data_IF_029675696774
#
_entry.id   IF_029675696774
#
_cell.length_a   1.000
_cell.length_b   1.000
_cell.length_c   1.000
_cell.angle_alpha   90.00
_cell.angle_beta   90.00
_cell.angle_gamma   90.00
#
_symmetry.space_group_name_H-M   'P 1'
#
loop_
_entity.id
_entity.type
_entity.pdbx_description
1 polymer ?
#
# COMPACT_ATOMS: atom_id res chain seq x y z
N UNK A 1 6.43 -34.81 48.44
CA UNK A 1 6.85 -34.71 47.49
C UNK A 1 8.29 -33.70 47.78
N UNK A 2 9.40 -35.12 46.70
CA UNK A 2 10.85 -34.40 47.17
C UNK A 2 11.37 -33.06 46.69
N UNK A 3 11.81 -32.10 47.63
CA UNK A 3 11.96 -30.39 47.58
C UNK A 3 13.24 -30.24 45.55
N UNK A 4 13.26 -31.21 45.29
CA UNK A 4 13.96 -31.27 43.98
C UNK A 4 12.78 -31.50 42.96
N UNK A 5 11.85 -32.43 43.39
CA UNK A 5 10.95 -32.47 42.14
C UNK A 5 9.68 -31.29 41.86
N UNK A 6 9.63 -30.61 43.39
CA UNK A 6 9.05 -29.21 43.36
C UNK A 6 9.72 -28.34 42.48
N UNK A 7 11.23 -28.12 42.95
CA UNK A 7 11.97 -27.32 41.93
C UNK A 7 11.41 -27.61 40.05
N UNK A 8 12.02 -28.92 39.61
CA UNK A 8 12.08 -28.81 38.93
C UNK A 8 10.50 -28.34 38.11
N UNK A 9 9.05 -28.95 38.99
CA UNK A 9 8.15 -28.75 38.55
C UNK A 9 8.03 -27.50 38.26
N UNK A 10 8.37 -26.35 39.11
CA UNK A 10 8.19 -24.86 38.93
C UNK A 10 9.46 -24.31 37.99
N UNK A 11 10.76 -24.89 37.38
CA UNK A 11 10.95 -24.18 36.10
C UNK A 11 10.32 -25.07 34.77
N UNK A 12 10.29 -26.09 34.40
CA UNK A 12 8.61 -26.43 33.74
C UNK A 12 7.79 -25.16 33.08
N UNK A 13 7.46 -24.46 34.67
CA UNK A 13 5.94 -23.85 34.37
C UNK A 13 6.60 -22.47 33.38
N UNK A 14 8.07 -22.07 34.32
CA UNK A 14 8.46 -21.04 33.95
C UNK A 14 9.14 -21.11 32.34
N UNK A 15 9.06 -22.19 32.38
CA UNK A 15 9.92 -22.12 31.14
C UNK A 15 8.51 -21.89 29.71
N UNK A 16 7.53 -23.01 29.90
CA UNK A 16 6.68 -22.81 28.74
C UNK A 16 5.90 -21.62 29.08
N UNK A 17 5.87 -20.88 29.93
CA UNK A 17 5.25 -19.31 29.66
C UNK A 17 6.22 -18.39 29.27
N UNK A 18 7.60 -18.39 29.93
CA UNK A 18 8.98 -18.05 28.69
C UNK A 18 8.07 -18.58 27.53
N UNK A 19 8.12 -19.95 26.55
CA UNK A 19 7.73 -20.26 25.20
C UNK A 19 6.83 -19.12 24.84
N UNK A 20 5.74 -19.61 25.99
CA UNK A 20 4.12 -18.47 25.12
C UNK A 20 4.69 -17.20 25.01
N UNK A 21 5.75 -16.68 25.75
CA UNK A 21 5.76 -14.92 25.72
C UNK A 21 6.54 -14.97 24.39
N UNK A 22 7.75 -15.79 24.12
CA UNK A 22 8.52 -15.46 22.54
C UNK A 22 7.59 -16.01 21.80
N UNK A 23 6.51 -17.23 21.66
CA UNK A 23 5.77 -17.01 20.67
C UNK A 23 5.06 -15.98 20.12
N UNK A 24 3.89 -15.26 21.65
CA UNK A 24 3.47 -14.33 21.37
C UNK A 24 4.06 -12.65 20.42
N UNK A 25 5.55 -12.89 21.34
CA UNK A 25 6.23 -11.10 20.86
C UNK A 25 6.64 -11.61 19.25
N UNK A 26 7.06 -12.86 19.10
CA UNK A 26 7.08 -13.19 17.26
C UNK A 26 5.91 -13.10 16.64
N UNK A 27 4.92 -13.09 16.78
CA UNK A 27 3.48 -12.69 16.09
C UNK A 27 3.10 -11.70 16.43
N UNK A 28 3.44 -11.09 17.12
CA UNK A 28 3.09 -9.24 17.06
C UNK A 28 4.10 -9.01 15.93
N UNK A 29 5.11 -9.19 15.86
CA UNK A 29 6.52 -8.30 15.48
C UNK A 29 5.97 -8.67 14.22
N UNK A 30 5.53 -10.16 13.64
CA UNK A 30 5.23 -10.38 12.17
C UNK A 30 4.32 -9.59 11.76
N UNK A 31 3.11 -9.20 12.27
CA UNK A 31 2.27 -8.79 11.95
C UNK A 31 2.24 -7.13 11.70
N UNK A 32 3.74 -6.73 12.53
CA UNK A 32 4.03 -5.51 11.92
C UNK A 32 4.76 -4.78 11.28
N UNK A 33 5.82 -5.64 11.11
CA UNK A 33 6.30 -5.58 9.95
C UNK A 33 5.66 -5.71 8.44
N UNK A 34 4.64 -7.34 8.57
CA UNK A 34 3.73 -7.24 7.39
C UNK A 34 2.60 -5.65 7.00
N UNK A 35 2.41 -5.41 7.92
CA UNK A 35 1.47 -4.14 7.65
C UNK A 35 1.92 -3.25 7.25
N UNK A 36 3.41 -3.03 7.95
CA UNK A 36 4.37 -1.87 7.48
C UNK A 36 4.80 -2.33 5.96
N UNK A 37 5.18 -3.45 5.07
CA UNK A 37 5.59 -3.50 3.33
C UNK A 37 3.84 -2.81 2.88
N UNK A 38 3.05 -3.80 3.13
CA UNK A 38 2.04 -3.13 2.15
C UNK A 38 1.57 -1.61 1.90
N UNK A 39 1.39 -0.96 3.38
CA UNK A 39 1.63 0.50 3.28
C UNK A 39 2.78 1.42 2.79
N UNK A 40 4.15 0.75 2.83
CA UNK A 40 5.25 1.40 2.42
C UNK A 40 5.17 1.28 0.78
N UNK A 41 5.01 0.34 0.60
CA UNK A 41 5.10 -0.13 -1.03
C UNK A 41 3.50 1.01 -1.59
N UNK A 42 2.66 0.75 -1.87
CA UNK A 42 1.64 1.05 -2.10
C UNK A 42 1.58 2.79 -1.74
N UNK A 43 1.61 2.94 -0.63
CA UNK A 43 1.54 4.29 -0.27
C UNK A 43 2.47 5.65 -0.63
N UNK A 44 3.45 4.90 -1.27
CA UNK A 44 5.15 5.06 -1.32
C UNK A 44 4.24 5.13 -3.26
N UNK A 45 4.47 4.51 -3.58
CA UNK A 45 4.42 4.26 -5.20
C UNK A 45 3.04 5.42 -5.57
N UNK A 46 2.09 5.03 -4.59
CA UNK A 46 1.10 6.43 -4.78
C UNK A 46 1.65 8.23 -4.75
N UNK A 47 2.52 8.05 -3.91
CA UNK A 47 2.75 9.34 -3.67
C UNK A 47 4.35 9.60 -4.76
N UNK A 48 5.00 8.39 -5.04
CA UNK A 48 6.26 8.49 -6.56
C UNK A 48 4.83 9.31 -7.61
N UNK A 49 3.87 8.83 -7.90
CA UNK A 49 3.15 8.92 -8.79
C UNK A 49 2.49 10.26 -8.73
N UNK A 50 2.26 11.01 -8.02
CA UNK A 50 1.85 12.12 -7.58
C UNK A 50 3.36 13.31 -7.91
N UNK A 51 4.21 12.64 -7.38
CA UNK A 51 5.20 13.71 -7.80
C UNK A 51 5.60 13.57 -9.34
N UNK A 52 5.75 12.68 -9.83
CA UNK A 52 5.97 12.38 -11.76
C UNK A 52 4.92 12.41 -12.44
N UNK A 53 4.23 13.10 -11.59
CA UNK A 53 2.45 13.58 -12.71
C UNK A 53 3.15 15.18 -12.54
N UNK A 54 3.63 15.78 -11.25
CA UNK A 54 4.21 17.14 -10.87
C UNK A 54 5.36 17.92 -11.83
N UNK A 55 6.15 16.60 -11.58
CA UNK A 55 7.56 16.66 -12.63
C UNK A 55 7.07 17.08 -14.50
N UNK A 56 6.23 15.98 -14.74
CA UNK A 56 6.01 15.92 -16.00
C UNK A 56 4.87 17.42 -16.42
N UNK A 57 4.14 17.69 -15.50
CA UNK A 57 3.16 19.13 -15.80
C UNK A 57 4.69 20.44 -15.88
N UNK A 58 5.44 20.17 -15.22
CA UNK A 58 6.66 21.26 -15.41
C UNK A 58 7.47 21.36 -16.37
N UNK A 59 7.55 20.12 -16.83
CA UNK A 59 8.54 19.87 -18.47
C UNK A 59 7.38 19.94 -19.64
N UNK A 60 6.35 19.69 -19.10
CA UNK A 60 5.32 19.96 -20.37
C UNK A 60 5.33 19.22 -20.85
N UNK A 61 5.66 17.66 -20.39
CA UNK A 61 4.81 16.00 -20.80
C UNK A 61 5.85 15.37 -21.44
N UNK A 62 7.25 16.02 -21.34
CA UNK A 62 8.53 15.61 -21.96
C UNK A 62 8.71 14.06 -22.31
N UNK A 63 8.36 13.32 -21.04
CA UNK A 63 8.31 11.85 -20.96
C UNK A 63 7.29 11.56 -20.15
N UNK A 64 5.88 11.26 -20.39
CA UNK A 64 4.71 10.80 -20.52
C UNK A 64 5.13 9.39 -19.99
N UNK A 65 5.73 8.42 -20.75
CA UNK A 65 6.03 7.53 -20.21
C UNK A 65 6.49 7.37 -18.55
N UNK A 66 7.32 7.83 -18.05
CA UNK A 66 7.41 7.65 -16.60
C UNK A 66 6.48 7.89 -15.66
N UNK A 67 5.30 8.44 -15.99
CA UNK A 67 3.84 8.49 -15.25
C UNK A 67 3.21 7.46 -15.68
N UNK A 68 3.52 6.75 -16.49
CA UNK A 68 2.27 5.42 -17.10
C UNK A 68 3.47 4.57 -16.45
N UNK A 69 4.42 4.46 -16.60
CA UNK A 69 5.19 3.32 -15.86
C UNK A 69 5.55 3.41 -13.95
N UNK A 70 5.08 4.28 -13.39
CA UNK A 70 4.88 5.07 -12.22
C UNK A 70 3.61 4.06 -11.69
N UNK A 71 2.30 4.93 -12.87
CA UNK A 71 0.80 4.22 -11.95
C UNK A 71 1.05 2.30 -12.32
N UNK A 72 1.76 1.87 -13.54
CA UNK A 72 1.94 0.62 -13.75
C UNK A 72 2.69 -0.25 -11.92
N UNK A 73 3.89 0.57 -11.58
CA UNK A 73 4.40 0.21 -9.95
C UNK A 73 3.50 0.17 -8.96
N UNK A 74 2.08 1.37 -9.05
CA UNK A 74 1.20 1.17 -8.20
C UNK A 74 -0.03 0.27 -7.88
N UNK A 75 -0.21 0.17 -9.73
CA UNK A 75 -0.85 -0.84 -9.94
C UNK A 75 -0.42 -2.72 -9.11
N UNK A 76 0.63 -2.87 -9.48
CA UNK A 76 1.70 -3.67 -9.12
C UNK A 76 1.75 -3.78 -7.90
N UNK A 77 2.14 -3.15 -6.91
CA UNK A 77 2.06 -2.89 -5.66
C UNK A 77 0.72 -3.12 -4.92
N UNK A 78 -0.25 -2.82 -5.21
CA UNK A 78 -1.43 -2.85 -4.95
C UNK A 78 -2.15 -4.57 -4.70
N UNK A 79 -2.16 -5.10 -6.21
CA UNK A 79 -2.09 -6.68 -6.46
C UNK A 79 -1.12 -6.89 -5.49
N UNK A 80 -0.06 -6.82 -5.42
CA UNK A 80 1.14 -7.61 -4.52
C UNK A 80 0.44 -7.44 -2.87
N UNK A 81 -0.16 -6.45 -2.77
CA UNK A 81 -0.61 -5.77 -1.06
C UNK A 81 -1.89 -6.85 -0.93
N UNK A 82 -2.44 -7.47 -2.06
CA UNK A 82 -3.93 -7.88 -2.05
C UNK A 82 -3.55 -9.42 -1.74
N UNK A 83 -2.62 -9.67 -2.50
CA UNK A 83 -2.34 -11.39 -2.72
C UNK A 83 -1.45 -11.70 -1.53
N UNK A 84 -0.31 -10.83 -1.18
CA UNK A 84 0.32 -11.13 0.13
C UNK A 84 -0.45 -10.92 1.40
N UNK A 85 -1.44 -9.72 1.34
CA UNK A 85 -1.90 -9.51 2.95
C UNK A 85 -3.03 -10.58 2.79
N UNK A 86 -3.88 -11.21 1.42
CA UNK A 86 -4.24 -12.56 2.31
C UNK A 86 -4.29 -13.63 2.27
N UNK A 87 -2.69 -13.81 1.62
CA UNK A 87 -2.02 -15.42 2.21
C UNK A 87 -1.73 -15.38 3.84
N UNK A 88 -1.39 -14.20 4.10
CA UNK A 88 -0.52 -13.79 5.58
C UNK A 88 -1.51 -13.44 6.35
N UNK A 89 -2.72 -13.20 6.35
CA UNK A 89 -3.69 -13.01 7.15
C UNK A 89 -3.88 -11.95 7.48
N UNK A 90 -3.11 -10.92 7.37
CA UNK A 90 -2.83 -9.48 7.48
C UNK A 90 -3.93 -8.23 7.07
N UNK A 91 -4.41 -8.87 5.55
CA UNK A 91 -5.67 -7.78 5.11
C UNK A 91 -7.23 -8.17 5.42
N UNK A 92 -7.53 -7.42 6.25
CA UNK A 92 -9.10 -7.73 6.72
C UNK A 92 -9.76 -7.48 5.17
N UNK A 93 -11.13 -8.34 5.03
CA UNK A 93 -11.88 -8.38 3.54
C UNK A 93 -12.65 -6.58 3.44
N UNK A 94 -13.05 -5.85 4.14
CA UNK A 94 -13.05 -4.53 4.65
C UNK A 94 -11.56 -3.88 3.30
N UNK A 95 -10.58 -3.86 3.62
CA UNK A 95 -9.59 -3.09 3.26
C UNK A 95 -9.07 -3.79 1.96
N UNK A 96 -9.42 -5.05 1.79
CA UNK A 96 -9.54 -5.67 0.34
C UNK A 96 -10.20 -4.91 -0.60
N UNK A 97 -11.58 -5.12 0.23
CA UNK A 97 -12.50 -4.59 -1.04
C UNK A 97 -12.33 -2.76 -1.19
N UNK A 98 -11.30 -2.19 -0.34
CA UNK A 98 -10.68 -0.69 -0.53
C UNK A 98 -9.90 -0.94 -1.85
N UNK A 99 -8.94 -2.04 -1.72
CA UNK A 99 -7.61 -1.79 -2.54
C UNK A 99 -8.36 -2.50 -4.14
N UNK A 100 -9.07 -3.33 -4.11
CA UNK A 100 -9.71 -3.95 -4.88
C UNK A 100 -10.72 -2.46 -5.90
N UNK A 101 -11.22 -2.14 -5.19
CA UNK A 101 -12.07 -0.61 -5.87
C UNK A 101 -10.85 0.15 -6.42
N UNK A 102 -10.00 0.17 -5.77
CA UNK A 102 -8.55 1.10 -6.08
C UNK A 102 -8.39 0.74 -7.16
N UNK A 103 -7.59 -0.30 -7.19
CA UNK A 103 -7.30 -1.20 -8.54
C UNK A 103 -7.92 -0.84 -9.71
N UNK A 104 -9.20 -1.39 -10.04
CA UNK A 104 -10.38 -0.89 -10.38
C UNK A 104 -10.43 0.30 -11.39
N UNK A 105 -10.39 1.36 -10.43
CA UNK A 105 -10.32 3.02 -10.84
C UNK A 105 -8.75 3.09 -11.35
N UNK A 106 -7.99 2.98 -10.76
CA UNK A 106 -6.69 3.22 -11.02
C UNK A 106 -6.12 2.72 -12.52
N UNK A 107 -6.58 1.62 -13.06
CA UNK A 107 -6.21 0.48 -14.02
C UNK A 107 -7.01 1.59 -15.22
N UNK A 108 -7.72 1.90 -14.91
CA UNK A 108 -8.87 3.03 -15.99
C UNK A 108 -7.81 3.62 -16.83
N UNK A 109 -6.83 4.42 -16.39
CA UNK A 109 -5.57 4.98 -16.55
C UNK A 109 -4.93 4.74 -17.69
N UNK A 110 -4.39 5.13 -18.79
CA UNK A 110 -3.53 4.37 -19.82
C UNK A 110 -1.88 4.43 -18.38
N UNK A 111 -2.02 3.15 -19.04
CA UNK A 111 -0.33 2.50 -18.29
C UNK A 111 0.57 1.45 -19.16
N UNK A 112 1.35 1.70 -18.97
CA UNK A 112 2.47 0.91 -19.79
C UNK A 112 2.60 -0.71 -20.05
N UNK A 113 2.01 -1.32 -21.14
CA UNK A 113 2.37 -2.94 -21.17
C UNK A 113 3.52 -3.26 -21.12
N UNK A 114 3.77 -5.00 -20.89
CA UNK A 114 4.88 -5.50 -21.24
C UNK A 114 5.43 -4.82 -22.46
N UNK A 115 6.25 -4.35 -23.02
CA UNK A 115 7.20 -3.92 -24.30
C UNK A 115 6.54 -2.98 -24.85
N UNK A 116 5.43 -2.22 -24.50
CA UNK A 116 4.46 -1.34 -24.88
C UNK A 116 4.65 -0.09 -24.65
N UNK A 117 4.90 0.77 -24.52
CA UNK A 117 4.53 2.25 -23.61
C UNK A 117 3.02 2.45 -24.44
N UNK A 118 2.43 3.68 -23.24
CA UNK A 118 1.14 3.77 -23.61
C UNK A 118 1.47 5.58 -24.01
N UNK A 119 0.54 5.62 -25.48
CA UNK A 119 0.47 6.95 -25.87
C UNK A 119 -0.57 7.98 -24.76
N UNK A 120 0.49 8.96 -24.35
CA UNK A 120 -0.88 9.83 -23.85
C UNK A 120 -1.31 11.05 -24.94
N UNK A 121 -2.86 10.72 -24.41
CA UNK A 121 -3.30 11.95 -25.49
C UNK A 121 -3.39 13.23 -24.50
N UNK A 122 -3.71 14.11 -24.78
CA UNK A 122 -3.90 15.22 -24.26
C UNK A 122 -5.15 15.30 -23.33
N UNK A 123 -6.08 14.75 -23.72
CA UNK A 123 -7.33 14.41 -22.30
C UNK A 123 -6.44 13.45 -21.29
N UNK A 124 -5.72 12.32 -21.92
CA UNK A 124 -4.97 11.39 -20.40
C UNK A 124 -4.28 12.34 -19.62
N UNK A 125 -3.03 13.15 -20.49
CA UNK A 125 -2.51 14.27 -19.31
C UNK A 125 -3.82 15.13 -18.50
N UNK A 126 -4.88 15.84 -19.14
CA UNK A 126 -5.86 16.09 -17.90
C UNK A 126 -5.98 15.31 -17.05
N UNK A 127 -6.64 14.02 -17.18
CA UNK A 127 -7.19 13.14 -16.18
C UNK A 127 -6.12 12.87 -15.15
N UNK A 128 -5.07 12.72 -15.61
CA UNK A 128 -3.45 12.57 -14.24
C UNK A 128 -3.60 13.75 -13.79
N UNK A 129 -3.68 14.92 -14.43
CA UNK A 129 -3.64 16.34 -13.29
C UNK A 129 -4.49 16.31 -12.44
N UNK A 130 -5.94 15.82 -12.77
CA UNK A 130 -6.92 15.47 -11.71
C UNK A 130 -7.03 14.61 -10.78
N UNK A 131 -5.87 13.13 -11.13
CA UNK A 131 -5.71 12.71 -10.54
C UNK A 131 -4.76 13.13 -9.38
N UNK A 132 -3.51 13.70 -9.80
CA UNK A 132 -2.67 14.26 -8.76
C UNK A 132 -3.46 15.19 -7.65
N UNK A 133 -4.46 16.16 -8.48
CA UNK A 133 -4.82 17.28 -7.51
C UNK A 133 -6.02 15.78 -6.43
N UNK A 134 -6.13 15.03 -6.93
CA UNK A 134 -7.24 14.48 -5.83
C UNK A 134 -6.21 13.25 -4.91
N UNK A 135 -4.86 13.31 -5.22
CA UNK A 135 -4.10 12.41 -4.81
C UNK A 135 -3.66 13.44 -3.82
N UNK A 136 -3.22 14.35 -4.07
CA UNK A 136 -3.00 15.63 -2.53
C UNK A 136 -4.21 16.21 -1.82
N UNK A 137 -5.14 16.21 -2.34
CA UNK A 137 -6.42 16.50 -0.93
C UNK A 137 -6.76 15.18 -0.16
N UNK A 138 -6.37 14.41 -0.99
CA UNK A 138 -6.23 13.03 0.24
C UNK A 138 -4.81 12.68 0.99
N UNK A 139 -3.66 13.48 1.06
CA UNK A 139 -2.65 14.15 1.75
C UNK A 139 -2.01 12.41 1.13
N UNK A 140 -2.01 11.97 -0.22
CA UNK A 140 -1.00 11.47 -0.68
C UNK A 140 -0.35 11.97 -1.51
N UNK A 141 0.47 12.64 -1.51
CA UNK A 141 1.81 13.43 -1.84
C UNK A 141 3.18 13.86 -1.14
N UNK A 142 4.05 14.46 -2.51
CA UNK A 142 5.35 14.62 -1.73
C UNK A 142 5.49 15.70 -1.14
N UNK A 143 6.03 16.02 0.18
CA UNK A 143 5.89 16.08 1.33
C UNK A 143 4.78 16.63 2.28
N UNK A 144 3.81 15.86 1.50
CA UNK A 144 2.25 15.52 2.68
C UNK A 144 2.13 15.01 3.59
N UNK A 145 2.69 13.59 3.12
CA UNK A 145 2.07 12.06 3.53
C UNK A 145 2.86 11.91 4.62
N UNK A 146 2.14 12.27 5.83
CA UNK A 146 2.53 12.06 7.30
C UNK A 146 2.49 11.01 8.01
N UNK A 147 1.96 10.24 7.79
CA UNK A 147 1.68 8.63 8.50
C UNK A 147 1.59 7.43 7.54
N UNK A 148 2.71 6.47 7.87
CA UNK A 148 2.54 5.52 7.02
C UNK A 148 1.89 3.87 8.06
N UNK A 149 0.54 4.36 8.76
CA UNK A 149 0.47 2.93 9.49
C UNK A 149 -0.98 2.61 8.75
N UNK A 150 -1.36 1.61 8.46
CA UNK A 150 -2.32 0.59 7.76
C UNK A 150 -3.52 1.56 8.09
N UNK A 151 -4.07 1.97 8.97
CA UNK A 151 -5.76 2.26 9.33
C UNK A 151 -5.55 4.20 8.22
N UNK A 152 -4.73 4.48 8.27
CA UNK A 152 -4.72 5.91 7.81
C UNK A 152 -4.78 6.01 6.31
N UNK A 153 -3.49 4.89 5.90
CA UNK A 153 -3.65 4.74 4.55
C UNK A 153 -4.31 4.30 3.98
N UNK A 154 -5.58 3.05 4.58
CA UNK A 154 -6.80 2.46 4.60
C UNK A 154 -7.64 3.63 4.42
N UNK A 155 -7.91 4.69 5.17
CA UNK A 155 -9.02 5.47 4.99
C UNK A 155 -8.22 6.69 3.50
N UNK A 156 -7.01 6.95 3.53
CA UNK A 156 -6.93 7.74 2.51
C UNK A 156 -6.98 7.04 1.09
N UNK A 157 -6.85 5.66 1.14
CA UNK A 157 -7.15 5.09 -0.16
C UNK A 157 -8.46 4.93 -0.69
N UNK A 158 -9.77 4.97 0.71
CA UNK A 158 -10.76 4.92 0.81
C UNK A 158 -11.74 6.09 0.48
N UNK A 159 -10.90 7.31 0.96
CA UNK A 159 -11.38 8.80 0.30
C UNK A 159 -10.77 8.75 -1.31
N UNK A 160 -9.98 8.38 -1.71
CA UNK A 160 -9.07 8.37 -2.71
C UNK A 160 -10.13 7.66 -3.61
N UNK A 161 -11.02 6.51 -3.30
CA UNK A 161 -11.85 5.54 -3.57
C UNK A 161 -13.34 6.57 -4.16
N UNK A 162 -13.60 7.52 -3.53
CA UNK A 162 -15.02 8.14 -3.95
C UNK A 162 -14.62 9.44 -4.15
N UNK A 163 -13.14 10.31 -4.75
CA UNK A 163 -12.88 11.32 -5.51
C UNK A 163 -12.45 10.92 -6.59
N UNK A 164 -11.96 9.78 -7.08
CA UNK A 164 -11.24 9.18 -8.17
C UNK A 164 -12.60 9.49 -9.13
N UNK A 165 -12.85 10.37 -10.10
CA UNK A 165 -14.39 10.14 -10.97
C UNK A 165 -13.30 9.23 -12.27
N UNK A 166 -13.98 8.32 -12.45
CA UNK A 166 -13.32 7.18 -13.52
C UNK A 166 -13.12 7.70 -15.09
N UNK A 167 -11.97 7.86 -15.22
CA UNK A 167 -11.75 8.30 -17.05
C UNK A 167 -12.97 7.96 -18.01
N UNK A 168 -13.34 8.20 -18.41
CA UNK A 168 -14.19 7.98 -19.30
C UNK A 168 -13.97 7.34 -20.83
#
# INVERSE_FOLDING_TARGET
MNKKRKSLFGISIGVNILLVAIVAVGMVKMNFVKEQILVTEVQNNLVELEGSIAKQMEDNWSEPNLVTTELGDVLNGIWLGMTAGQQIGTLSESDKKILERLYSKLNQYPNDELYRFADLTDEDKQDFEKLRATLREVGLGLNITINANMASFMSQAEELNNKIESPL
#
